data_IF_607260398424
#
_entry.id   IF_607260398424
#
_cell.length_a   1.000
_cell.length_b   1.000
_cell.length_c   1.000
_cell.angle_alpha   90.00
_cell.angle_beta   90.00
_cell.angle_gamma   90.00
#
_symmetry.space_group_name_H-M   'P 1'
#
loop_
_entity.id
_entity.type
_entity.pdbx_description
1 polymer ?
#
# COMPACT_ATOMS: atom_id res chain seq x y z
N UNK A 1 19.17 29.73 -1.71
CA UNK A 1 19.71 28.81 -1.67
C UNK A 1 19.31 27.85 -2.79
N UNK A 2 19.47 27.14 -4.25
CA UNK A 2 19.29 26.47 -5.37
C UNK A 2 19.38 25.02 -4.82
N UNK A 3 18.43 24.45 -3.69
CA UNK A 3 18.74 23.33 -3.42
C UNK A 3 18.15 22.42 -4.47
N UNK A 4 18.70 20.82 -4.66
CA UNK A 4 18.24 20.10 -5.63
C UNK A 4 16.55 19.46 -5.23
N UNK A 5 15.63 19.35 -5.81
CA UNK A 5 14.69 18.56 -5.88
C UNK A 5 14.82 16.97 -4.75
N UNK A 6 14.01 17.09 -4.13
CA UNK A 6 13.90 15.40 -3.12
C UNK A 6 12.64 14.73 -3.65
N UNK A 7 13.12 13.82 -3.84
CA UNK A 7 12.14 12.62 -3.72
C UNK A 7 11.77 11.87 -2.54
N UNK A 8 10.87 11.44 -2.11
CA UNK A 8 10.52 10.31 -1.12
C UNK A 8 9.91 9.21 -1.22
N UNK A 9 10.56 8.14 -1.17
CA UNK A 9 10.19 6.73 -1.48
C UNK A 9 10.68 6.02 -2.72
N UNK A 10 11.74 4.85 -2.94
CA UNK A 10 12.44 4.61 -3.89
C UNK A 10 11.88 3.43 -4.38
N UNK A 11 10.21 3.41 -4.70
CA UNK A 11 9.52 2.47 -4.97
C UNK A 11 9.41 2.90 -6.54
N UNK A 12 8.67 2.52 -7.48
CA UNK A 12 8.35 2.55 -9.14
C UNK A 12 8.26 4.16 -9.15
N UNK A 13 7.37 5.10 -8.38
CA UNK A 13 6.63 5.89 -8.93
C UNK A 13 8.30 7.24 -8.62
N UNK A 14 9.07 6.98 -7.77
CA UNK A 14 10.09 7.83 -7.47
C UNK A 14 11.38 7.73 -8.01
N UNK A 15 11.56 6.13 -8.36
CA UNK A 15 12.32 5.46 -9.08
C UNK A 15 12.51 6.24 -10.51
N UNK A 16 10.70 6.13 -11.20
CA UNK A 16 10.63 6.83 -12.41
C UNK A 16 10.90 7.94 -12.85
N UNK A 17 11.00 9.24 -11.27
CA UNK A 17 11.05 10.48 -10.96
C UNK A 17 12.18 11.06 -11.13
N UNK A 18 12.91 10.34 -10.45
CA UNK A 18 14.45 10.81 -10.40
C UNK A 18 15.22 9.79 -11.61
N UNK A 19 14.83 9.30 -12.32
CA UNK A 19 15.21 8.86 -13.84
C UNK A 19 14.70 10.23 -15.02
N UNK A 20 13.74 10.61 -15.04
CA UNK A 20 13.08 11.87 -15.93
C UNK A 20 14.01 13.34 -15.07
N UNK A 21 14.27 12.72 -14.13
CA UNK A 21 14.82 14.43 -13.79
C UNK A 21 16.27 14.08 -14.03
N UNK A 22 16.74 13.02 -14.10
CA UNK A 22 18.35 12.94 -14.45
C UNK A 22 18.51 12.61 -15.92
N UNK A 23 17.59 12.31 -16.90
CA UNK A 23 17.60 12.18 -18.04
C UNK A 23 17.37 13.64 -19.06
N UNK A 24 17.30 14.70 -17.81
CA UNK A 24 17.45 15.95 -18.16
C UNK A 24 18.47 16.82 -17.63
N UNK A 25 19.27 16.18 -16.82
CA UNK A 25 20.39 16.83 -16.33
C UNK A 25 20.60 17.47 -15.13
N UNK A 26 19.04 16.88 -14.42
CA UNK A 26 18.75 17.54 -13.32
C UNK A 26 19.20 16.64 -12.18
N UNK A 27 20.20 16.85 -11.37
CA UNK A 27 20.84 16.30 -9.71
C UNK A 27 19.06 16.15 -8.99
N UNK A 28 18.94 15.12 -8.23
CA UNK A 28 17.63 14.95 -7.06
C UNK A 28 18.67 14.13 -5.86
N UNK A 29 17.75 14.08 -4.83
CA UNK A 29 17.77 12.89 -4.08
C UNK A 29 17.08 12.42 -3.96
N UNK A 30 17.30 10.77 -3.91
CA UNK A 30 16.18 9.87 -3.49
C UNK A 30 16.17 9.15 -1.86
N UNK A 31 15.15 9.47 -1.32
CA UNK A 31 15.22 9.27 0.29
C UNK A 31 14.06 7.61 0.06
N UNK A 32 14.82 6.69 0.64
CA UNK A 32 13.95 5.54 0.93
C UNK A 32 14.27 4.57 2.18
N UNK A 33 13.32 4.16 3.02
CA UNK A 33 13.16 3.53 3.95
C UNK A 33 13.72 2.68 3.83
N UNK A 34 13.75 1.53 2.99
CA UNK A 34 14.15 0.22 2.93
C UNK A 34 15.79 0.41 2.17
N UNK A 35 16.13 -1.23 2.74
CA UNK A 35 17.54 -0.81 2.17
C UNK A 35 17.95 -1.94 0.82
N UNK A 36 16.94 -1.39 0.06
CA UNK A 36 16.72 -1.90 -1.56
C UNK A 36 15.70 -0.69 -2.03
N UNK A 37 15.87 0.13 -3.30
CA UNK A 37 15.35 0.27 -4.01
C UNK A 37 13.91 -0.75 -5.08
N UNK A 38 12.70 -0.15 -5.97
CA UNK A 38 11.86 -1.02 -6.31
C UNK A 38 10.35 -1.01 -5.30
N UNK A 39 10.57 -0.59 -4.23
CA UNK A 39 9.49 -0.69 -2.75
C UNK A 39 9.05 -2.01 -3.39
N UNK A 40 7.73 -2.44 -2.39
CA UNK A 40 6.87 -3.66 -2.46
C UNK A 40 6.55 -4.16 -3.97
N UNK A 41 7.08 -3.39 -4.96
CA UNK A 41 6.72 -3.95 -6.45
C UNK A 41 7.77 -4.53 -6.74
N UNK A 42 8.76 -3.96 -6.93
CA UNK A 42 10.26 -4.07 -7.66
C UNK A 42 11.35 -4.30 -6.91
N UNK A 43 11.44 -4.49 -5.63
CA UNK A 43 12.18 -4.32 -4.89
C UNK A 43 13.67 -5.59 -4.83
N UNK A 44 12.92 -6.71 -5.53
CA UNK A 44 13.70 -7.95 -5.65
C UNK A 44 14.09 -8.26 -3.99
N UNK A 45 15.29 -9.76 -4.18
CA UNK A 45 15.35 -10.49 -2.93
C UNK A 45 16.71 -9.30 -2.49
N UNK A 46 16.72 -9.72 -1.35
CA UNK A 46 17.72 -8.94 -0.33
C UNK A 46 19.21 -9.25 -0.38
N UNK A 47 18.84 -10.45 -0.80
CA UNK A 47 20.54 -11.14 -1.62
C UNK A 47 20.67 -11.17 -2.65
N UNK A 48 22.28 -10.51 -2.75
CA UNK A 48 22.59 -10.40 -3.98
C UNK A 48 22.88 -12.15 -4.63
N UNK A 49 22.81 -12.27 -5.66
CA UNK A 49 22.85 -13.69 -6.92
C UNK A 49 21.46 -14.40 -6.69
N UNK A 50 20.67 -14.34 -6.12
CA UNK A 50 19.02 -14.85 -6.11
C UNK A 50 18.68 -14.55 -7.23
N UNK A 51 18.18 -16.00 -7.79
CA UNK A 51 17.14 -16.08 -8.85
C UNK A 51 15.66 -16.28 -8.53
N UNK A 52 14.59 -15.37 -8.54
CA UNK A 52 13.20 -15.68 -8.57
C UNK A 52 12.64 -15.96 -9.73
N UNK A 53 12.93 -17.34 -10.16
CA UNK A 53 11.89 -17.72 -11.41
C UNK A 53 10.68 -17.79 -11.41
N UNK A 54 9.97 -18.10 -10.14
CA UNK A 54 9.25 -18.61 -9.44
C UNK A 54 7.92 -17.07 -9.88
N UNK A 55 8.42 -16.27 -9.99
CA UNK A 55 8.07 -14.72 -9.99
C UNK A 55 7.22 -14.48 -11.10
N UNK A 56 8.13 -15.06 -12.47
CA UNK A 56 7.48 -14.96 -13.95
C UNK A 56 8.45 -14.18 -14.78
N UNK A 57 8.61 -14.67 -15.93
CA UNK A 57 9.91 -13.45 -16.61
C UNK A 57 9.29 -11.79 -17.05
N UNK A 58 7.39 -12.14 -16.36
CA UNK A 58 7.45 -10.36 -16.60
C UNK A 58 7.23 -9.70 -15.60
N UNK A 59 7.61 -10.02 -14.56
CA UNK A 59 8.03 -9.58 -13.30
C UNK A 59 10.01 -9.71 -13.39
N UNK A 60 10.51 -10.10 -13.87
CA UNK A 60 11.71 -9.97 -14.16
C UNK A 60 12.28 -9.01 -15.08
N UNK A 61 11.72 -9.00 -16.55
CA UNK A 61 11.82 -8.26 -17.09
C UNK A 61 11.59 -6.59 -16.98
N UNK A 62 10.44 -6.11 -16.18
CA UNK A 62 10.11 -5.30 -15.71
C UNK A 62 10.94 -4.45 -14.37
N UNK A 63 11.48 -5.20 -14.01
CA UNK A 63 12.38 -5.28 -12.54
C UNK A 63 13.99 -4.92 -13.52
N UNK A 64 13.89 -5.98 -14.22
CA UNK A 64 15.50 -5.45 -15.14
C UNK A 64 15.53 -4.12 -15.91
N UNK A 65 14.61 -3.75 -16.17
CA UNK A 65 14.11 -2.79 -17.17
C UNK A 65 14.77 -1.52 -16.34
N UNK A 66 13.67 -1.10 -15.23
CA UNK A 66 13.50 -0.07 -14.18
C UNK A 66 14.85 0.36 -13.52
N UNK A 67 15.81 -0.85 -13.06
CA UNK A 67 16.86 -1.04 -12.58
C UNK A 67 17.62 -0.15 -13.83
N UNK A 68 17.62 -0.83 -14.66
CA UNK A 68 18.82 -0.70 -15.81
C UNK A 68 18.51 1.02 -16.06
N UNK A 69 17.47 1.16 -16.40
CA UNK A 69 17.67 2.73 -16.76
C UNK A 69 17.67 3.42 -15.51
N UNK A 70 17.08 2.98 -14.47
CA UNK A 70 18.20 4.06 -13.22
C UNK A 70 19.35 3.60 -12.98
N UNK A 71 20.10 2.52 -13.53
CA UNK A 71 21.53 2.38 -13.34
C UNK A 71 22.36 3.63 -14.29
N UNK A 72 21.55 3.70 -15.41
CA UNK A 72 22.17 4.24 -16.53
C UNK A 72 22.32 5.93 -15.94
N UNK A 73 21.50 6.38 -15.09
CA UNK A 73 21.48 7.56 -14.66
C UNK A 73 22.02 7.91 -12.79
N UNK A 74 22.09 7.20 -12.41
CA UNK A 74 22.68 7.10 -11.26
C UNK A 74 23.81 8.21 -10.59
N UNK A 75 24.36 8.57 -11.76
CA UNK A 75 25.80 9.59 -11.48
C UNK A 75 25.01 11.15 -10.98
N UNK A 76 23.55 11.29 -11.13
CA UNK A 76 22.85 12.37 -11.08
C UNK A 76 21.72 12.38 -9.69
N UNK A 77 21.63 11.06 -9.10
CA UNK A 77 20.67 10.33 -8.32
C UNK A 77 21.39 10.46 -6.90
N UNK A 78 21.41 11.05 -5.81
CA UNK A 78 21.52 10.72 -4.49
C UNK A 78 21.04 9.71 -3.82
N UNK A 79 21.35 8.58 -4.14
CA UNK A 79 20.31 7.27 -3.19
C UNK A 79 20.44 7.09 -1.83
N UNK A 80 19.64 7.81 -0.66
CA UNK A 80 19.71 7.61 0.87
C UNK A 80 18.97 6.34 0.73
N UNK A 81 19.73 5.09 1.12
CA UNK A 81 18.68 4.06 1.60
C UNK A 81 18.92 4.08 3.05
N UNK A 82 17.75 2.88 3.81
CA UNK A 82 17.60 3.44 5.53
C UNK A 82 17.09 4.62 6.11
N UNK A 83 16.50 5.49 4.99
CA UNK A 83 16.36 7.10 4.84
C UNK A 83 14.90 7.22 5.40
N UNK A 84 14.56 7.19 6.54
CA UNK A 84 12.85 7.27 7.30
C UNK A 84 12.79 8.35 6.80
N UNK A 85 11.47 9.12 6.43
CA UNK A 85 10.98 10.62 6.70
C UNK A 85 10.19 10.51 7.97
N UNK A 86 9.99 11.14 8.72
CA UNK A 86 9.47 10.93 9.98
C UNK A 86 8.50 12.23 10.31
N UNK A 87 8.90 13.07 9.20
CA UNK A 87 7.70 14.26 9.13
C UNK A 87 8.77 15.59 8.42
N UNK A 88 8.03 16.60 7.93
CA UNK A 88 8.12 17.60 7.39
C UNK A 88 8.31 18.83 8.53
N UNK A 89 9.11 20.07 8.93
CA UNK A 89 8.80 21.06 9.32
C UNK A 89 8.40 22.36 8.21
N UNK A 90 6.96 22.42 8.49
CA UNK A 90 6.41 23.07 6.89
C UNK A 90 6.35 22.91 5.48
N UNK A 91 6.61 23.07 4.41
CA UNK A 91 6.59 23.18 3.26
C UNK A 91 8.05 23.33 2.68
N UNK A 92 9.53 23.39 3.44
CA UNK A 92 10.94 23.78 3.69
C UNK A 92 11.69 22.61 3.68
N UNK A 93 11.61 21.65 5.03
CA UNK A 93 12.64 20.97 5.13
C UNK A 93 11.24 19.66 5.60
N UNK A 94 12.51 18.35 5.13
CA UNK A 94 11.98 16.94 5.79
C UNK A 94 12.67 16.56 7.40
N UNK A 95 12.81 16.69 8.01
CA UNK A 95 12.88 15.24 9.22
C UNK A 95 12.78 14.11 8.52
N UNK A 96 14.21 13.67 8.45
CA UNK A 96 14.28 12.10 8.75
C UNK A 96 15.03 11.53 9.30
N UNK A 97 15.44 10.32 9.75
CA UNK A 97 15.94 9.49 10.63
C UNK A 97 17.17 8.28 9.19
N UNK A 98 18.13 8.89 9.62
CA UNK A 98 19.23 7.86 8.86
C UNK A 98 19.59 6.41 9.19
N UNK A 99 20.11 6.02 8.09
CA UNK A 99 20.74 4.19 8.13
C UNK A 99 21.60 4.30 9.67
N UNK A 100 22.10 4.92 10.25
CA UNK A 100 22.49 5.43 11.69
C UNK A 100 21.81 6.17 12.95
N UNK A 101 20.38 5.79 12.82
CA UNK A 101 19.46 5.78 12.95
C UNK A 101 20.03 7.83 13.62
N UNK A 102 20.16 8.56 13.29
CA UNK A 102 20.54 9.79 13.63
C UNK A 102 19.20 10.83 12.94
N UNK A 103 18.99 11.95 13.54
CA UNK A 103 18.21 13.21 12.80
C UNK A 103 18.72 13.96 12.05
N UNK A 104 18.08 13.70 10.92
CA UNK A 104 18.69 14.76 10.03
C UNK A 104 17.69 15.82 9.26
N UNK A 105 17.96 17.08 9.08
CA UNK A 105 17.00 17.56 8.22
C UNK A 105 17.34 17.69 6.75
N UNK A 106 16.66 17.77 5.62
CA UNK A 106 17.23 17.96 4.14
C UNK A 106 16.11 19.00 3.55
N UNK A 107 16.55 20.15 3.34
CA UNK A 107 15.80 21.09 3.00
C UNK A 107 15.84 20.85 1.01
N UNK A 108 14.67 21.46 0.82
CA UNK A 108 14.38 21.30 -0.65
C UNK A 108 13.94 22.02 -1.33
N UNK A 109 14.08 22.08 -2.69
CA UNK A 109 13.42 23.67 -3.95
C UNK A 109 12.00 22.98 -4.27
N UNK A 110 11.57 21.58 -4.68
CA UNK A 110 10.88 21.04 -5.25
C UNK A 110 11.52 19.77 -4.50
N UNK A 111 9.98 19.19 -4.49
CA UNK A 111 9.58 17.61 -3.26
C UNK A 111 8.54 16.83 -4.02
N UNK A 112 8.76 15.63 -4.23
CA UNK A 112 8.36 14.30 -4.59
C UNK A 112 7.66 13.60 -3.77
N UNK A 113 6.38 13.75 -3.31
CA UNK A 113 6.25 12.11 -2.32
C UNK A 113 5.58 11.14 -3.46
N UNK A 114 6.54 9.88 -3.12
CA UNK A 114 6.21 8.83 -3.50
C UNK A 114 5.91 7.92 -2.68
N UNK A 115 5.66 8.02 -1.19
CA UNK A 115 5.63 6.74 -0.26
C UNK A 115 4.49 5.75 -0.12
N UNK A 116 3.80 5.33 -1.40
CA UNK A 116 3.29 4.41 -1.77
C UNK A 116 1.96 4.06 -1.25
N UNK A 117 1.44 2.78 -0.86
CA UNK A 117 0.81 2.23 -0.26
C UNK A 117 0.86 1.20 1.25
N UNK A 118 -0.21 0.68 1.65
CA UNK A 118 -0.26 -0.21 2.85
C UNK A 118 -1.44 -0.99 2.26
N UNK A 119 -1.42 -2.36 3.15
CA UNK A 119 -2.44 -3.22 2.90
C UNK A 119 -3.18 -2.98 3.88
N UNK A 120 -4.82 -2.91 3.70
CA UNK A 120 -5.67 -3.04 4.19
C UNK A 120 -6.20 -4.29 4.90
N UNK A 121 -6.26 -4.05 6.81
CA UNK A 121 -6.72 -4.94 7.31
C UNK A 121 -7.79 -4.99 7.51
N UNK A 122 -8.48 -6.24 7.67
CA UNK A 122 -9.66 -6.59 8.05
C UNK A 122 -9.72 -7.78 9.20
N UNK A 123 -10.28 -7.21 10.28
CA UNK A 123 -10.66 -8.02 11.60
C UNK A 123 -11.06 -8.89 11.39
N UNK A 124 -11.38 -10.19 12.02
CA UNK A 124 -12.03 -11.08 11.94
C UNK A 124 -11.74 -12.32 13.36
N UNK A 125 -12.35 -12.92 13.81
CA UNK A 125 -11.85 -13.95 15.43
C UNK A 125 -10.56 -14.47 14.39
N UNK A 126 -8.99 -14.47 15.44
CA UNK A 126 -8.63 -15.32 15.39
C UNK A 126 -7.19 -14.22 14.20
N UNK A 127 -7.94 -12.97 13.68
CA UNK A 127 -6.68 -12.36 12.55
C UNK A 127 -5.45 -12.03 13.15
N UNK A 128 -5.05 -11.85 14.59
CA UNK A 128 -3.95 -12.12 15.54
C UNK A 128 -2.83 -12.87 15.43
N UNK A 129 -3.53 -14.31 15.19
CA UNK A 129 -3.06 -15.31 15.66
C UNK A 129 -1.67 -15.55 14.53
N UNK A 130 -0.14 -16.01 15.39
CA UNK A 130 0.71 -16.35 14.63
C UNK A 130 0.27 -17.40 13.59
N UNK A 131 0.98 -17.02 12.14
CA UNK A 131 0.18 -17.54 10.63
C UNK A 131 -0.58 -16.85 10.21
N UNK A 132 -0.99 -15.66 10.81
CA UNK A 132 -2.05 -14.82 9.85
C UNK A 132 -1.27 -13.74 9.19
N UNK A 133 -0.90 -13.60 8.02
CA UNK A 133 -0.85 -12.65 7.20
C UNK A 133 -1.35 -11.68 6.43
N UNK A 134 -0.97 -10.81 6.22
CA UNK A 134 -1.57 -9.72 4.92
C UNK A 134 -0.94 -10.38 3.97
N UNK A 135 -1.62 -10.25 2.62
CA UNK A 135 -1.08 -11.06 1.29
C UNK A 135 -0.03 -10.78 0.71
N UNK A 136 0.21 -9.36 0.85
CA UNK A 136 1.04 -8.95 -0.23
C UNK A 136 2.39 -8.86 0.92
N UNK A 137 2.76 -8.69 2.02
CA UNK A 137 3.26 -9.04 3.25
C UNK A 137 3.82 -10.54 3.15
N UNK A 138 3.09 -11.32 2.28
CA UNK A 138 3.60 -12.72 2.55
C UNK A 138 4.27 -12.86 1.28
N UNK A 139 3.75 -12.37 0.01
CA UNK A 139 4.36 -11.87 -0.96
C UNK A 139 5.89 -11.11 -0.78
N UNK A 140 6.11 -10.13 0.01
CA UNK A 140 7.14 -9.73 0.06
C UNK A 140 8.07 -10.83 1.07
N UNK A 141 7.63 -11.68 2.12
CA UNK A 141 8.40 -12.75 2.37
C UNK A 141 8.82 -13.26 1.82
N UNK A 142 8.29 -13.99 0.19
CA UNK A 142 8.59 -14.66 -0.51
C UNK A 142 10.19 -14.28 -1.81
N UNK A 143 9.41 -13.07 -1.65
CA UNK A 143 9.95 -11.91 -2.89
C UNK A 143 11.73 -11.81 -2.44
N UNK A 144 11.52 -10.96 -1.37
CA UNK A 144 12.09 -10.31 -1.23
C UNK A 144 13.40 -10.83 0.12
N UNK A 145 12.53 -12.02 1.01
CA UNK A 145 13.16 -12.41 2.34
C UNK A 145 13.54 -13.93 1.96
N UNK A 146 13.33 -14.26 0.66
CA UNK A 146 13.28 -15.51 0.37
C UNK A 146 13.02 -16.59 1.06
N UNK A 147 12.07 -16.56 1.99
CA UNK A 147 11.66 -17.69 3.08
C UNK A 147 10.44 -17.84 2.76
N UNK A 148 10.01 -19.50 2.77
CA UNK A 148 8.78 -20.24 2.39
C UNK A 148 7.91 -19.81 3.62
N UNK A 149 6.26 -19.97 3.54
CA UNK A 149 5.54 -19.68 4.77
C UNK A 149 5.47 -21.16 5.00
N UNK A 150 5.27 -22.05 6.35
CA UNK A 150 4.51 -22.94 6.61
C UNK A 150 3.57 -23.22 5.80
N UNK A 151 3.37 -24.23 5.23
CA UNK A 151 2.07 -24.85 4.29
C UNK A 151 1.64 -25.66 5.69
N UNK A 152 -0.11 -26.22 5.14
CA UNK A 152 -0.65 -25.53 3.73
C UNK A 152 -0.98 -24.40 4.25
N UNK A 153 -0.86 -23.27 2.87
CA UNK A 153 -0.97 -22.20 2.76
C UNK A 153 -3.00 -22.34 2.06
N UNK A 154 -3.47 -21.22 2.88
CA UNK A 154 -5.17 -20.99 2.70
C UNK A 154 -4.72 -19.10 2.35
N UNK A 155 -5.91 -18.79 0.87
CA UNK A 155 -5.54 -17.54 0.48
C UNK A 155 -6.70 -16.92 0.45
N UNK A 156 -7.46 -15.56 0.84
CA UNK A 156 -8.36 -15.16 0.94
C UNK A 156 -8.55 -13.86 0.95
N UNK A 157 -9.36 -12.65 0.21
CA UNK A 157 -9.57 -11.33 0.41
C UNK A 157 -10.41 -11.16 -1.15
N UNK A 158 -9.83 -10.21 -1.77
CA UNK A 158 -10.69 -9.77 -2.88
C UNK A 158 -9.24 -9.09 -3.83
N UNK A 159 -9.73 -9.82 -5.23
CA UNK A 159 -8.74 -9.01 -6.34
C UNK A 159 -7.59 -9.79 -6.75
N UNK A 160 -7.28 -9.36 -8.22
CA UNK A 160 -6.23 -9.65 -8.79
C UNK A 160 -4.71 -10.41 -7.98
N UNK A 161 -4.46 -9.78 -7.21
CA UNK A 161 -3.38 -10.34 -6.52
C UNK A 161 -3.70 -11.33 -5.63
N UNK A 162 -4.46 -12.11 -5.20
CA UNK A 162 -4.71 -13.62 -5.08
C UNK A 162 -4.57 -14.29 -5.77
N UNK A 163 -4.98 -14.90 -6.97
CA UNK A 163 -4.49 -15.87 -8.05
C UNK A 163 -3.13 -15.39 -8.26
N UNK A 164 -2.30 -14.78 -8.34
CA UNK A 164 -0.89 -13.68 -8.79
C UNK A 164 -0.02 -14.75 -7.59
N UNK A 165 -0.26 -14.31 -5.96
CA UNK A 165 0.55 -14.67 -4.89
C UNK A 165 0.30 -16.39 -4.79
N UNK A 166 -1.03 -17.11 -4.86
CA UNK A 166 -1.10 -18.15 -5.65
C UNK A 166 -0.33 -18.95 -6.35
N UNK A 167 -0.02 -18.87 -7.20
CA UNK A 167 0.44 -19.17 -8.34
C UNK A 167 2.07 -19.00 -8.10
N UNK A 168 2.43 -18.08 -7.43
CA UNK A 168 4.01 -17.64 -7.12
C UNK A 168 4.37 -18.70 -5.81
N UNK A 169 3.94 -19.18 -4.84
CA UNK A 169 3.74 -19.78 -3.66
C UNK A 169 3.97 -20.77 -4.31
N UNK A 170 3.10 -21.46 -5.14
CA UNK A 170 2.78 -22.84 -5.57
C UNK A 170 4.00 -23.16 -6.19
N UNK A 171 4.64 -22.34 -7.57
CA UNK A 171 5.54 -22.19 -8.49
C UNK A 171 6.72 -22.04 -7.44
N UNK A 172 6.85 -21.75 -6.26
CA UNK A 172 8.27 -21.87 -5.26
C UNK A 172 7.80 -22.98 -3.98
N UNK A 173 7.25 -24.00 -4.50
CA UNK A 173 7.04 -25.55 -4.24
C UNK A 173 6.11 -25.13 -2.91
N UNK A 174 5.33 -24.25 -2.04
CA UNK A 174 4.56 -24.33 -0.78
C UNK A 174 3.13 -24.93 -1.54
N UNK A 175 2.62 -25.58 -0.42
CA UNK A 175 1.39 -26.22 -0.75
C UNK A 175 0.13 -25.18 -0.80
N UNK A 176 -0.36 -24.90 -1.59
CA UNK A 176 -1.76 -24.15 -1.49
C UNK A 176 -3.22 -24.85 -1.42
N UNK A 177 -3.48 -24.77 0.11
CA UNK A 177 -4.93 -25.30 0.11
C UNK A 177 -6.18 -24.72 -0.71
N UNK A 178 -5.84 -23.46 -0.96
CA UNK A 178 -7.06 -22.82 -1.72
C UNK A 178 -7.02 -21.31 -1.82
N UNK A 179 -8.36 -20.58 -2.60
CA UNK A 179 -8.06 -19.10 -2.81
C UNK A 179 -9.53 -19.00 -2.72
N UNK A 180 -9.97 -18.04 -1.91
CA UNK A 180 -11.17 -17.84 -1.33
C UNK A 180 -11.62 -16.81 -2.14
N UNK A 181 -11.74 -15.89 -2.90
CA UNK A 181 -12.25 -14.61 -3.77
C UNK A 181 -13.54 -14.40 -3.00
N UNK A 182 -13.65 -12.97 -2.39
CA UNK A 182 -14.82 -12.62 -1.76
C UNK A 182 -16.26 -12.37 -2.49
N UNK A 183 -15.40 -11.74 -4.03
CA UNK A 183 -16.46 -11.38 -4.99
C UNK A 183 -17.00 -12.26 -5.95
N UNK A 184 -18.48 -12.53 -5.64
CA UNK A 184 -18.86 -13.22 -6.79
C UNK A 184 -18.99 -13.47 -8.26
N UNK A 185 -18.45 -14.79 -8.87
CA UNK A 185 -17.71 -14.66 -10.11
C UNK A 185 -18.86 -13.60 -10.88
N UNK A 186 -20.17 -14.06 -11.09
CA UNK A 186 -21.10 -12.89 -11.73
C UNK A 186 -20.97 -11.25 -11.46
N UNK A 187 -20.25 -10.58 -10.48
CA UNK A 187 -20.08 -9.80 -10.43
C UNK A 187 -18.56 -9.03 -11.45
N UNK A 188 -17.66 -9.91 -11.43
CA UNK A 188 -16.51 -10.10 -11.93
C UNK A 188 -16.68 -10.51 -13.38
N UNK A 189 -17.50 -11.01 -14.06
CA UNK A 189 -18.09 -11.03 -15.38
C UNK A 189 -18.75 -9.75 -16.20
N UNK A 190 -19.25 -9.25 -15.04
CA UNK A 190 -20.24 -7.72 -15.69
C UNK A 190 -18.76 -7.05 -16.06
N UNK A 191 -18.04 -6.94 -15.66
CA UNK A 191 -16.76 -6.08 -16.13
C UNK A 191 -15.93 -6.28 -16.72
N UNK A 192 -16.00 -7.60 -17.70
CA UNK A 192 -15.19 -8.30 -18.59
C UNK A 192 -15.13 -7.27 -19.63
N UNK A 193 -15.50 -6.31 -19.97
CA UNK A 193 -15.30 -6.04 -21.36
C UNK A 193 -14.51 -4.66 -20.76
N UNK A 194 -14.75 -4.02 -19.71
CA UNK A 194 -13.99 -2.97 -19.22
C UNK A 194 -12.35 -3.27 -18.67
N UNK A 195 -12.34 -4.49 -18.53
CA UNK A 195 -11.01 -4.88 -18.36
C UNK A 195 -10.34 -5.17 -19.39
N UNK A 196 -11.05 -5.49 -20.95
CA UNK A 196 -10.46 -5.30 -21.98
C UNK A 196 -9.86 -4.01 -22.53
N UNK A 197 -9.60 -3.18 -21.70
CA UNK A 197 -8.62 -2.32 -21.57
C UNK A 197 -7.39 -2.01 -21.87
N UNK A 198 -6.94 -3.44 -20.82
CA UNK A 198 -5.76 -3.84 -20.75
C UNK A 198 -6.13 -5.30 -21.31
N UNK A 199 -5.71 -5.81 -22.30
CA UNK A 199 -5.90 -6.96 -23.00
C UNK A 199 -4.95 -8.00 -22.35
N UNK A 200 -3.96 -7.48 -22.31
CA UNK A 200 -2.66 -8.73 -21.60
C UNK A 200 -2.42 -8.98 -19.89
N UNK A 201 -3.05 -8.00 -19.25
CA UNK A 201 -3.24 -8.03 -18.00
C UNK A 201 -4.56 -9.40 -17.98
N UNK A 202 -5.72 -9.00 -18.27
CA UNK A 202 -7.02 -9.97 -18.74
C UNK A 202 -6.51 -10.99 -19.13
N UNK A 203 -6.00 -11.44 -19.92
CA UNK A 203 -4.90 -12.78 -20.56
C UNK A 203 -3.95 -13.49 -19.77
N UNK A 204 -3.42 -12.48 -18.92
CA UNK A 204 -2.64 -12.89 -17.69
C UNK A 204 -3.70 -13.25 -16.35
N UNK A 205 -4.54 -12.80 -15.72
CA UNK A 205 -5.53 -13.23 -15.27
C UNK A 205 -6.14 -14.61 -15.67
N UNK A 206 -6.17 -14.97 -16.96
CA UNK A 206 -6.92 -16.37 -17.50
C UNK A 206 -5.87 -17.15 -17.10
N UNK A 207 -4.56 -16.91 -17.45
CA UNK A 207 -3.32 -17.72 -17.93
C UNK A 207 -3.17 -18.38 -16.08
N UNK A 208 -3.45 -17.36 -15.13
CA UNK A 208 -3.14 -17.94 -13.50
C UNK A 208 -4.32 -18.57 -13.10
N UNK A 209 -5.38 -18.23 -13.73
CA UNK A 209 -6.76 -19.33 -13.51
C UNK A 209 -6.39 -20.40 -13.79
N UNK A 210 -6.16 -20.73 -15.50
CA UNK A 210 -5.79 -21.60 -15.80
C UNK A 210 -4.49 -22.72 -15.03
N UNK A 211 -3.44 -21.88 -14.64
CA UNK A 211 -2.14 -22.70 -13.91
C UNK A 211 -3.04 -23.76 -12.56
N UNK A 212 -3.56 -22.41 -11.71
CA UNK A 212 -4.76 -23.10 -10.64
C UNK A 212 -5.28 -24.26 -10.73
N UNK A 213 -6.28 -24.22 -12.00
CA UNK A 213 -6.88 -25.51 -12.16
C UNK A 213 -6.29 -27.14 -12.56
N UNK A 214 -5.04 -26.34 -13.76
CA UNK A 214 -4.11 -27.30 -13.61
C UNK A 214 -3.22 -28.06 -12.59
N UNK A 215 -2.95 -27.36 -11.80
CA UNK A 215 -2.28 -28.37 -10.62
C UNK A 215 -3.48 -27.88 -9.30
N UNK A 216 -4.81 -28.70 -9.53
CA UNK A 216 -5.86 -29.21 -8.75
C UNK A 216 -5.82 -28.15 -7.27
N UNK A 217 -5.70 -26.58 -7.79
CA UNK A 217 -5.71 -25.73 -6.26
C UNK A 217 -7.01 -25.00 -6.82
N UNK A 218 -7.91 -25.13 -5.86
CA UNK A 218 -9.43 -24.46 -6.04
C UNK A 218 -10.01 -23.02 -5.76
N UNK A 219 -10.16 -22.47 -6.46
CA UNK A 219 -10.49 -20.87 -6.53
C UNK A 219 -11.90 -21.06 -6.19
N UNK A 220 -12.47 -20.22 -5.36
CA UNK A 220 -13.78 -20.36 -4.77
C UNK A 220 -14.08 -19.14 -4.85
N UNK A 221 -15.32 -18.36 -5.66
CA UNK A 221 -15.95 -17.27 -5.57
C UNK A 221 -17.17 -17.01 -5.18
N UNK A 222 -17.14 -15.85 -4.41
CA UNK A 222 -18.30 -15.25 -3.07
C UNK A 222 -18.15 -16.47 -2.26
N UNK A 223 -16.82 -16.43 -1.68
CA UNK A 223 -16.17 -17.04 -0.17
C UNK A 223 -15.32 -15.95 0.29
N UNK A 224 -15.35 -16.47 1.62
CA UNK A 224 -14.37 -15.39 2.47
C UNK A 224 -13.93 -16.03 3.78
N UNK A 225 -12.91 -15.93 4.35
CA UNK A 225 -12.80 -15.87 5.38
C UNK A 225 -13.77 -15.62 6.82
N UNK A 226 -14.26 -16.49 7.47
CA UNK A 226 -15.04 -15.77 9.11
C UNK A 226 -13.61 -16.05 10.11
N UNK A 227 -13.06 -17.09 10.33
CA UNK A 227 -12.50 -16.96 11.27
C UNK A 227 -10.94 -18.07 11.08
N UNK A 228 -9.74 -17.35 12.05
CA UNK A 228 -8.68 -18.49 12.32
C UNK A 228 -8.58 -19.24 13.53
N UNK A 229 -7.98 -20.23 13.37
CA UNK A 229 -8.57 -21.40 14.80
C UNK A 229 -7.06 -21.66 14.75
N UNK A 230 -6.41 -21.64 16.59
CA UNK A 230 -5.49 -22.54 16.41
C UNK A 230 -5.02 -21.66 18.46
N UNK A 231 -4.67 -22.66 19.03
CA UNK A 231 -3.89 -22.28 20.02
C UNK A 231 -2.43 -22.30 20.14
N UNK A 232 -2.30 -20.45 19.97
CA UNK A 232 -0.92 -19.64 20.39
C UNK A 232 -0.28 -19.67 18.61
N UNK A 233 -0.81 -20.85 17.64
CA UNK A 233 -0.26 -20.27 16.16
C UNK A 233 -1.93 -20.71 15.36
N UNK A 234 -1.55 -20.86 14.28
CA UNK A 234 -2.86 -21.06 13.42
C UNK A 234 -2.31 -22.65 12.94
N UNK A 235 -3.60 -23.34 13.52
CA UNK A 235 -4.05 -24.66 12.76
C UNK A 235 -5.08 -24.88 11.89
N UNK A 236 -6.06 -23.89 11.45
CA UNK A 236 -7.26 -23.95 10.61
C UNK A 236 -7.58 -22.74 10.28
N UNK A 237 -8.46 -22.39 9.47
CA UNK A 237 -8.89 -21.77 8.76
C UNK A 237 -10.57 -21.66 8.72
N UNK A 238 -11.91 -21.48 9.23
CA UNK A 238 -13.34 -21.32 8.90
C UNK A 238 -13.29 -20.17 7.46
N UNK A 239 -13.92 -21.02 6.67
CA UNK A 239 -14.57 -20.37 5.27
C UNK A 239 -15.67 -20.52 5.09
N UNK A 240 -16.68 -19.28 4.34
CA UNK A 240 -18.35 -19.46 3.95
C UNK A 240 -18.37 -18.62 2.79
N UNK A 241 -19.40 -18.95 2.26
CA UNK A 241 -19.91 -18.48 1.56
C UNK A 241 -20.24 -17.07 1.73
N UNK A 242 -20.18 -16.15 1.02
CA UNK A 242 -20.56 -14.61 1.44
C UNK A 242 -22.05 -14.06 0.16
N UNK A 243 -22.77 -13.55 0.99
CA UNK A 243 -24.24 -12.75 0.56
C UNK A 243 -23.35 -11.96 -0.60
N UNK A 244 -24.35 -11.24 -1.17
CA UNK A 244 -24.33 -10.08 -2.06
C UNK A 244 -22.87 -8.81 -1.24
N UNK A 245 -23.65 -8.74 -0.40
CA UNK A 245 -23.06 -7.31 0.93
C UNK A 245 -22.18 -8.00 1.32
N UNK A 246 -21.44 -9.08 1.93
CA UNK A 246 -20.22 -9.80 2.48
C UNK A 246 -20.45 -10.59 3.60
N UNK A 247 -22.03 -10.25 3.92
CA UNK A 247 -21.96 -11.24 5.22
C UNK A 247 -21.92 -12.92 4.65
N UNK A 248 -21.43 -13.41 5.77
CA UNK A 248 -20.79 -15.00 5.83
C UNK A 248 -22.00 -15.81 5.98
N UNK A 249 -22.56 -16.77 5.12
CA UNK A 249 -23.62 -17.64 5.47
C UNK A 249 -22.82 -18.99 6.48
N UNK A 250 -23.18 -18.69 8.29
CA UNK A 250 -22.33 -19.82 9.02
C UNK A 250 -22.99 -21.17 8.81
N UNK A 251 -24.17 -21.09 8.23
CA UNK A 251 -24.90 -23.01 7.93
C UNK A 251 -23.92 -23.41 6.61
N UNK A 252 -23.52 -22.78 5.94
CA UNK A 252 -22.01 -23.27 4.91
C UNK A 252 -21.19 -23.05 4.91
N UNK A 253 -20.60 -23.02 6.27
CA UNK A 253 -18.75 -22.40 6.79
C UNK A 253 -18.70 -23.81 6.65
N UNK A 254 -17.31 -24.32 6.20
CA UNK A 254 -16.36 -25.24 6.05
C UNK A 254 -14.99 -24.76 6.85
N UNK A 255 -14.38 -25.89 7.73
CA UNK A 255 -13.17 -25.80 8.09
C UNK A 255 -11.62 -26.38 7.48
N UNK A 256 -11.17 -25.92 7.09
CA UNK A 256 -10.09 -26.31 6.51
C UNK A 256 -8.41 -26.08 7.02
N UNK A 257 -7.64 -27.24 7.48
CA UNK A 257 -6.15 -27.10 8.13
C UNK A 257 -5.63 -25.88 7.28
N UNK A 258 -4.61 -25.18 8.02
CA UNK A 258 -4.00 -24.86 7.43
C UNK A 258 -3.11 -23.99 8.75
N UNK A 259 -1.71 -23.64 7.92
CA UNK A 259 -0.09 -22.89 8.65
C UNK A 259 0.19 -21.50 8.64
N UNK A 260 -0.41 -21.55 7.82
CA UNK A 260 -0.54 -19.70 7.14
C UNK A 260 -1.66 -19.50 6.23
N UNK A 261 -2.32 -18.49 6.84
CA UNK A 261 -3.74 -17.50 6.00
C UNK A 261 -3.01 -16.08 5.56
N UNK A 262 -3.13 -16.39 4.53
CA UNK A 262 -2.69 -14.89 3.68
C UNK A 262 -4.11 -14.11 3.51
N UNK A 263 -4.06 -12.88 4.13
CA UNK A 263 -5.63 -11.90 3.43
C UNK A 263 -5.05 -10.82 2.87
N UNK A 264 -5.92 -10.81 1.69
CA UNK A 264 -5.33 -9.36 0.92
C UNK A 264 -7.03 -8.95 0.94
N UNK A 265 -7.45 -7.33 1.17
CA UNK A 265 -8.68 -7.14 1.00
C UNK A 265 -8.18 -5.60 0.32
N UNK A 266 -7.40 -5.56 -0.38
CA UNK A 266 -7.17 -4.35 -1.03
C UNK A 266 -5.64 -3.31 -0.40
N UNK A 267 -5.81 -2.00 -0.24
CA UNK A 267 -4.92 -1.55 -0.12
C UNK A 267 -5.32 0.21 0.34
N UNK A 268 -3.97 0.53 0.91
CA UNK A 268 -4.90 2.33 1.67
C UNK A 268 -3.34 3.22 1.30
N UNK A 269 -3.76 4.21 0.66
CA UNK A 269 -2.39 5.28 0.24
C UNK A 269 -1.38 5.48 1.58
N UNK A 270 -0.47 5.32 1.42
CA UNK A 270 0.13 6.21 2.73
C UNK A 270 0.37 7.60 2.70
N UNK A 271 -0.77 8.26 3.56
CA UNK A 271 -0.73 9.80 3.64
C UNK A 271 -0.67 10.63 5.05
N UNK A 272 0.23 9.95 5.58
CA UNK A 272 0.74 10.70 7.09
C UNK A 272 1.67 11.89 6.52
N UNK A 273 2.63 11.48 6.12
CA UNK A 273 3.33 12.77 5.59
C UNK A 273 2.96 13.86 5.07
N UNK A 274 2.10 13.93 4.33
CA UNK A 274 0.94 14.80 3.35
C UNK A 274 0.26 15.02 4.14
N UNK A 275 -0.63 14.36 5.26
CA UNK A 275 -1.00 14.62 6.23
C UNK A 275 -0.64 15.81 7.25
N UNK A 276 0.61 15.52 7.53
CA UNK A 276 1.03 16.13 8.62
C UNK A 276 2.21 17.71 8.13
N UNK A 277 1.78 17.48 6.49
CA UNK A 277 2.12 19.24 5.95
C UNK A 277 1.13 19.95 5.86
N UNK A 278 0.14 19.24 5.89
CA UNK A 278 -1.71 20.10 5.92
C UNK A 278 -1.82 20.27 4.47
N UNK A 279 -1.71 19.13 3.27
CA UNK A 279 -1.87 19.07 2.15
C UNK A 279 -3.02 18.69 1.84
N UNK A 280 -4.09 18.89 0.61
CA UNK A 280 -5.04 18.57 0.22
C UNK A 280 -5.57 17.13 0.50
N UNK A 281 -6.74 16.67 0.64
CA UNK A 281 -6.94 15.00 0.39
C UNK A 281 -8.59 15.01 0.47
N UNK A 282 -8.79 13.81 0.15
CA UNK A 282 -10.11 13.67 -0.42
C UNK A 282 -10.29 12.38 -0.44
N UNK A 283 -11.96 11.97 0.33
CA UNK A 283 -11.72 10.36 0.45
C UNK A 283 -12.13 9.73 -0.73
N UNK A 284 -11.97 8.40 -1.44
CA UNK A 284 -12.01 7.76 -2.17
C UNK A 284 -13.55 6.90 -1.41
N UNK A 285 -14.40 6.42 -2.90
CA UNK A 285 -15.01 5.26 -2.92
C UNK A 285 -15.52 4.78 -1.40
N UNK A 286 -14.19 3.94 -1.65
CA UNK A 286 -13.88 2.56 -0.54
C UNK A 286 -13.57 3.36 0.65
N UNK A 287 -13.85 4.85 0.95
CA UNK A 287 -13.84 5.51 2.57
C UNK A 287 -12.28 5.50 2.83
N UNK A 288 -11.30 5.35 1.91
CA UNK A 288 -9.55 5.62 2.78
C UNK A 288 -9.71 7.16 1.71
N UNK A 289 -8.77 7.85 3.06
CA UNK A 289 -8.17 8.92 2.61
C UNK A 289 -6.94 9.40 1.61
N UNK A 290 -7.16 10.02 0.50
CA UNK A 290 -6.03 10.15 -0.48
C UNK A 290 -5.48 11.63 -0.23
N UNK A 291 -4.47 11.77 -1.15
CA UNK A 291 -3.89 13.05 -1.01
C UNK A 291 -4.09 13.10 -2.45
N UNK A 292 -4.66 15.06 -2.88
CA UNK A 292 -5.52 15.24 -3.98
C UNK A 292 -4.31 15.76 -4.65
N UNK A 293 -3.72 15.97 -6.52
CA UNK A 293 -2.97 16.68 -6.82
C UNK A 293 -3.80 16.66 -8.27
N UNK A 294 -3.56 18.29 -8.96
CA UNK A 294 -3.74 18.37 -10.35
C UNK A 294 -3.53 17.26 -11.63
N UNK A 295 -3.43 17.73 -12.80
CA UNK A 295 -3.03 17.04 -13.83
C UNK A 295 -1.63 17.25 -14.22
N UNK A 296 -1.03 17.68 -13.28
CA UNK A 296 0.60 17.55 -13.47
C UNK A 296 1.02 17.03 -12.30
N UNK A 297 0.23 16.36 -10.99
CA UNK A 297 0.74 15.64 -9.87
C UNK A 297 1.00 16.95 -8.74
N UNK A 298 0.70 18.11 -9.24
CA UNK A 298 1.39 19.01 -7.97
C UNK A 298 0.06 18.72 -7.21
N UNK A 299 0.30 18.80 -5.81
CA UNK A 299 -0.02 18.99 -4.82
C UNK A 299 -1.00 20.32 -4.55
N UNK A 300 -1.78 20.61 -3.27
CA UNK A 300 -2.17 22.09 -2.88
C UNK A 300 -0.86 22.94 -2.88
N UNK A 301 0.22 22.31 -2.49
CA UNK A 301 1.29 23.42 -2.87
C UNK A 301 1.91 23.04 -3.87
N UNK A 302 2.12 24.07 -4.60
CA UNK A 302 2.63 24.57 -6.06
C UNK A 302 4.18 23.52 -6.13
N UNK A 303 5.02 23.45 -5.26
CA UNK A 303 6.61 23.15 -5.18
C UNK A 303 6.61 22.03 -4.49
N UNK A 304 5.14 20.99 -4.55
CA UNK A 304 5.27 20.05 -3.75
C UNK A 304 4.32 18.39 -4.97
N UNK A 305 4.52 17.67 -5.27
CA UNK A 305 4.23 16.83 -5.96
C UNK A 305 3.73 15.20 -5.70
N UNK A 306 2.87 14.40 -6.01
CA UNK A 306 2.46 13.87 -5.14
C UNK A 306 2.70 12.28 -6.34
N UNK A 307 2.98 11.39 -6.43
CA UNK A 307 3.37 10.08 -7.12
C UNK A 307 3.17 8.59 -6.58
N UNK A 308 2.30 8.26 -8.01
CA UNK A 308 1.97 6.47 -7.17
C UNK A 308 0.90 6.35 -6.62
N UNK A 309 0.47 5.85 -5.70
CA UNK A 309 -0.28 4.88 -4.73
C UNK A 309 -0.98 6.01 -3.93
N UNK A 310 -0.24 7.07 -3.76
CA UNK A 310 -0.28 8.46 -2.65
C UNK A 310 -1.61 8.99 -2.72
N UNK A 311 -2.07 9.27 -4.31
CA UNK A 311 -2.91 9.71 -5.45
C UNK A 311 -4.11 8.54 -5.65
N UNK A 312 -3.99 7.34 -5.45
CA UNK A 312 -4.88 6.35 -5.91
C UNK A 312 -4.08 4.79 -5.76
N UNK A 313 -4.85 4.12 -5.45
CA UNK A 313 -3.98 2.38 -6.01
C UNK A 313 -4.91 2.10 -7.36
N UNK A 314 -3.25 2.47 -7.74
CA UNK A 314 -3.71 2.14 -9.62
C UNK A 314 -2.20 1.07 -10.09
N UNK A 315 -1.88 0.53 -9.10
CA UNK A 315 -0.21 -0.24 -9.17
C UNK A 315 0.77 0.44 -10.05
N UNK A 316 2.04 -0.58 -10.02
CA UNK A 316 3.71 0.07 -10.43
C UNK A 316 3.22 0.86 -11.87
N UNK A 317 2.42 0.49 -12.77
CA UNK A 317 2.82 0.74 -14.02
C UNK A 317 2.37 2.53 -14.20
N UNK A 318 1.15 2.47 -13.36
CA UNK A 318 0.57 4.07 -13.35
C UNK A 318 1.36 4.49 -12.33
N UNK A 319 1.86 4.10 -10.79
CA UNK A 319 3.27 4.87 -10.57
C UNK A 319 4.31 5.43 -11.31
N UNK A 320 4.95 4.57 -11.83
CA UNK A 320 6.09 4.77 -12.98
C UNK A 320 5.54 6.54 -14.02
N UNK A 321 4.24 5.64 -14.57
CA UNK A 321 3.89 7.20 -14.98
C UNK A 321 3.80 8.76 -14.48
N UNK A 322 3.03 8.46 -13.31
CA UNK A 322 2.70 9.35 -12.53
C UNK A 322 3.96 10.28 -11.94
N UNK A 323 5.05 9.24 -11.70
CA UNK A 323 6.30 9.74 -11.25
C UNK A 323 7.09 10.30 -12.40
N UNK A 324 6.93 10.25 -13.69
CA UNK A 324 7.39 11.04 -14.84
C UNK A 324 6.66 12.58 -14.63
N UNK A 325 5.42 12.06 -14.85
CA UNK A 325 4.33 13.66 -14.59
C UNK A 325 4.88 14.33 -13.65
N UNK A 326 5.28 14.16 -12.66
CA UNK A 326 5.81 14.65 -11.49
C UNK A 326 7.23 15.34 -11.68
N UNK A 327 7.87 14.46 -12.85
CA UNK A 327 8.95 14.99 -12.88
C UNK A 327 9.04 16.26 -13.46
N UNK A 328 8.21 16.02 -15.05
CA UNK A 328 8.18 17.05 -15.64
C UNK A 328 7.58 18.26 -15.20
N UNK A 329 6.54 18.36 -14.17
CA UNK A 329 6.54 19.65 -13.64
C UNK A 329 7.74 20.10 -13.04
N UNK A 330 8.31 19.32 -12.27
CA UNK A 330 9.54 19.88 -11.66
C UNK A 330 10.14 20.44 -12.54
N UNK A 331 11.00 19.72 -13.87
CA UNK A 331 11.68 20.66 -14.69
C UNK A 331 10.91 21.89 -15.79
N UNK A 332 10.08 22.15 -15.25
CA UNK A 332 8.68 23.20 -15.91
C UNK A 332 9.26 24.35 -15.10
N UNK A 333 9.45 24.37 -14.00
CA UNK A 333 9.45 24.78 -12.81
C UNK A 333 10.63 25.28 -12.80
N UNK A 334 11.68 24.62 -12.85
CA UNK A 334 12.88 24.60 -12.51
C UNK A 334 13.71 25.94 -14.51
N UNK A 335 12.93 25.89 -15.29
CA UNK A 335 13.14 26.53 -16.72
C UNK A 335 13.99 25.51 -17.10
N UNK A 336 14.30 24.05 -16.96
CA UNK A 336 15.12 23.04 -17.86
C UNK A 336 13.94 22.82 -18.83
N UNK A 337 13.26 22.30 -19.14
CA UNK A 337 11.91 22.21 -19.87
C UNK A 337 10.78 22.91 -20.08
N UNK A 338 10.73 23.66 -21.54
CA UNK A 338 9.59 24.77 -21.98
C UNK A 338 8.32 23.62 -21.86
N UNK A 339 7.34 24.59 -22.00
CA UNK A 339 6.13 24.10 -21.72
C UNK A 339 5.28 23.11 -23.15
N UNK A 340 5.87 23.66 -24.07
CA UNK A 340 5.44 22.66 -25.30
C UNK A 340 5.90 21.32 -25.15
N UNK A 341 7.23 21.18 -25.00
CA UNK A 341 8.44 20.18 -24.63
C UNK A 341 7.05 19.11 -23.96
N UNK A 342 7.18 19.66 -22.44
CA UNK A 342 6.58 19.10 -21.50
C UNK A 342 5.05 18.40 -21.66
N UNK A 343 4.33 19.33 -22.08
CA UNK A 343 2.90 18.93 -22.47
C UNK A 343 2.90 17.72 -23.45
N UNK A 344 3.91 17.75 -24.61
CA UNK A 344 3.94 16.84 -25.50
C UNK A 344 4.32 15.24 -24.74
N UNK A 345 5.25 15.48 -24.22
CA UNK A 345 5.78 14.03 -23.07
C UNK A 345 4.81 14.12 -22.15
N UNK A 346 4.14 14.37 -21.48
CA UNK A 346 2.75 14.28 -20.25
C UNK A 346 1.94 13.78 -21.25
N UNK A 347 0.88 14.30 -22.39
CA UNK A 347 0.54 13.80 -23.22
C UNK A 347 0.15 12.44 -23.78
N UNK A 348 1.71 11.75 -24.18
CA UNK A 348 1.58 10.12 -23.69
C UNK A 348 1.80 9.50 -22.65
N UNK A 349 2.22 10.17 -21.97
CA UNK A 349 1.98 9.36 -20.27
C UNK A 349 0.76 9.59 -19.90
N UNK A 350 0.19 10.50 -20.28
CA UNK A 350 -1.81 10.47 -19.68
C UNK A 350 -2.26 9.59 -20.36
N UNK A 351 -2.22 9.37 -21.64
CA UNK A 351 -2.65 8.77 -22.28
C UNK A 351 -2.79 7.24 -21.90
N UNK A 352 -1.65 6.74 -21.70
CA UNK A 352 -1.04 5.65 -21.37
C UNK A 352 -1.86 5.13 -19.68
N UNK A 353 -1.44 6.33 -18.94
CA UNK A 353 -2.19 6.23 -17.56
C UNK A 353 -4.04 6.57 -17.19
N UNK A 354 -4.53 6.80 -18.09
CA UNK A 354 -6.00 7.13 -18.45
C UNK A 354 -6.45 5.53 -18.87
N UNK A 355 -5.89 4.77 -19.48
CA UNK A 355 -5.92 3.33 -19.95
C UNK A 355 -6.22 2.48 -18.63
N UNK A 356 -5.14 2.42 -18.09
CA UNK A 356 -4.94 1.87 -16.70
C UNK A 356 -5.81 2.14 -15.72
N UNK A 357 -6.12 3.35 -15.65
CA UNK A 357 -7.12 4.05 -14.85
C UNK A 357 -8.25 3.48 -15.15
N UNK A 358 -9.08 3.36 -16.36
CA UNK A 358 -10.28 2.98 -17.08
C UNK A 358 -10.22 1.45 -16.27
N UNK A 359 -9.00 0.38 -16.79
CA UNK A 359 -9.10 -0.91 -16.04
C UNK A 359 -9.03 -1.13 -14.81
N UNK A 360 -8.50 -0.15 -13.81
CA UNK A 360 -8.69 -0.39 -13.08
C UNK A 360 -9.68 0.39 -12.03
N UNK A 361 -10.47 0.70 -12.21
CA UNK A 361 -12.06 1.39 -12.28
C UNK A 361 -12.78 0.38 -12.14
N UNK A 362 -12.44 -0.30 -13.57
CA UNK A 362 -13.69 -2.09 -12.92
C UNK A 362 -13.26 -2.97 -11.91
N UNK A 363 -11.93 -3.02 -11.66
CA UNK A 363 -11.31 -4.13 -10.83
C UNK A 363 -11.44 -3.37 -9.34
N UNK A 364 -11.67 -1.99 -9.13
CA UNK A 364 -12.41 -1.29 -8.22
C UNK A 364 -13.28 -1.68 -7.65
N UNK A 365 -14.53 -1.63 -8.69
CA UNK A 365 -15.96 -1.96 -8.81
C UNK A 365 -16.33 -3.45 -8.01
N UNK A 366 -15.67 -4.41 -8.83
CA UNK A 366 -15.95 -5.65 -8.32
C UNK A 366 -14.90 -5.64 -6.81
N UNK A 367 -13.88 -5.33 -6.91
CA UNK A 367 -13.35 -5.57 -5.22
C UNK A 367 -13.93 -4.86 -3.99
N UNK A 368 -15.11 -3.90 -4.71
CA UNK A 368 -15.66 -2.51 -3.14
C UNK A 368 -15.94 -3.82 -2.48
N UNK A 369 -15.49 -3.81 -1.37
CA UNK A 369 -16.32 -4.67 0.51
C UNK A 369 -17.47 -4.37 -0.39
N UNK A 370 -18.39 -5.40 0.74
CA UNK A 370 -19.69 -5.09 1.39
C UNK A 370 -19.31 -4.82 2.54
N UNK A 371 -20.36 -4.49 3.05
CA UNK A 371 -21.00 -3.81 4.80
C UNK A 371 -20.80 -5.34 5.49
N UNK A 372 -21.71 -6.25 5.13
CA UNK A 372 -21.68 -6.88 5.95
C UNK A 372 -20.06 -7.56 6.62
N UNK A 373 -19.12 -7.49 6.10
CA UNK A 373 -17.61 -7.57 6.34
C UNK A 373 -17.33 -6.99 7.94
N UNK A 374 -18.12 -5.56 8.29
CA UNK A 374 -18.08 -5.07 9.77
C UNK A 374 -18.68 -5.96 10.65
N UNK A 375 -19.37 -6.80 10.23
CA UNK A 375 -19.95 -7.45 11.57
C UNK A 375 -19.33 -9.41 11.63
N UNK A 376 -18.20 -9.34 10.67
CA UNK A 376 -17.13 -10.41 11.15
C UNK A 376 -16.18 -10.32 12.55
N UNK A 377 -16.18 -9.20 13.21
CA UNK A 377 -15.69 -9.03 14.29
C UNK A 377 -16.61 -10.16 15.75
N UNK A 378 -16.01 -10.86 16.71
CA UNK A 378 -16.85 -10.72 17.67
C UNK A 378 -16.58 -9.43 18.50
N UNK A 379 -17.29 -9.91 19.99
CA UNK A 379 -17.26 -9.01 20.77
C UNK A 379 -15.97 -8.88 21.41
N UNK A 380 -15.04 -10.20 21.37
CA UNK A 380 -13.50 -10.55 22.08
C UNK A 380 -12.66 -9.99 20.91
N UNK A 381 -12.98 -9.74 19.75
CA UNK A 381 -11.88 -9.57 18.93
C UNK A 381 -11.04 -8.20 18.35
N UNK A 382 -9.67 -8.80 18.50
CA UNK A 382 -9.17 -7.13 18.96
C UNK A 382 -9.14 -6.65 17.08
N UNK A 383 -9.68 -5.40 17.28
CA UNK A 383 -9.13 -4.38 16.31
C UNK A 383 -7.99 -3.81 16.50
N UNK A 384 -7.43 -3.09 17.39
CA UNK A 384 -6.10 -2.38 17.42
C UNK A 384 -5.24 -3.37 18.17
N UNK A 385 -4.11 -4.21 17.09
CA UNK A 385 -3.35 -4.67 17.82
C UNK A 385 -2.17 -3.90 18.87
N UNK A 386 -1.69 -2.62 18.66
CA UNK A 386 -0.95 -2.58 19.38
C UNK A 386 -1.00 -2.18 20.63
N UNK A 387 -2.87 -1.59 20.71
CA UNK A 387 -3.14 -1.16 21.84
C UNK A 387 -4.59 -2.18 22.32
N UNK A 388 -4.30 -3.45 21.84
CA UNK A 388 -5.52 -4.40 22.20
C UNK A 388 -6.62 -4.26 22.42
N UNK A 389 -7.09 -3.10 21.67
CA UNK A 389 -8.58 -3.06 22.14
C UNK A 389 -9.89 -3.33 21.03
N UNK A 390 -10.39 -4.08 21.71
CA UNK A 390 -11.41 -5.13 21.34
C UNK A 390 -12.89 -4.45 20.61
N UNK A 391 -13.35 -5.52 19.65
CA UNK A 391 -14.88 -4.50 19.33
C UNK A 391 -16.01 -4.59 20.28
N UNK A 392 -15.86 -5.05 21.17
CA UNK A 392 -16.39 -4.57 22.66
C UNK A 392 -16.42 -3.59 23.15
N UNK A 393 -15.19 -2.98 23.45
CA UNK A 393 -14.54 -1.46 23.88
C UNK A 393 -14.88 -0.42 22.85
N UNK A 394 -15.12 -0.74 21.38
CA UNK A 394 -15.30 0.00 20.39
C UNK A 394 -17.02 0.33 20.67
N UNK A 395 -17.86 -0.65 20.77
CA UNK A 395 -19.22 -0.85 20.51
C UNK A 395 -19.54 -0.17 21.92
N UNK A 396 -18.84 -0.50 23.15
CA UNK A 396 -19.04 0.72 24.74
C UNK A 396 -19.18 1.81 24.37
N UNK A 397 -17.85 2.34 23.84
CA UNK A 397 -17.74 3.47 23.58
C UNK A 397 -18.94 4.47 22.50
N UNK A 398 -19.07 4.32 21.76
CA UNK A 398 -20.20 4.18 20.61
C UNK A 398 -21.84 4.07 21.84
N UNK A 399 -22.04 3.65 22.18
CA UNK A 399 -23.22 3.17 23.60
C UNK A 399 -23.13 4.45 24.74
N UNK A 400 -21.87 5.17 24.35
CA UNK A 400 -21.42 6.26 25.18
C UNK A 400 -21.89 7.54 24.59
N UNK A 401 -21.93 7.80 23.21
CA UNK A 401 -22.44 8.50 22.35
C UNK A 401 -20.96 9.17 21.74
N UNK A 402 -19.84 8.37 21.64
CA UNK A 402 -18.98 8.13 20.77
C UNK A 402 -19.71 8.52 19.18
N UNK A 403 -19.20 9.47 18.91
CA UNK A 403 -20.04 9.73 16.94
C UNK A 403 -18.36 10.28 16.19
N UNK A 404 -16.88 10.04 16.61
CA UNK A 404 -16.12 10.47 16.01
C UNK A 404 -15.08 10.13 16.61
N UNK A 405 -14.00 10.28 15.17
CA UNK A 405 -12.53 9.27 15.44
C UNK A 405 -11.59 9.89 16.55
N UNK A 406 -11.83 11.19 16.60
CA UNK A 406 -11.23 11.55 17.65
C UNK A 406 -11.50 11.18 19.05
N UNK A 407 -12.64 11.40 19.08
CA UNK A 407 -13.50 11.23 20.49
C UNK A 407 -13.11 9.17 20.72
N UNK A 408 -13.35 8.69 20.05
CA UNK A 408 -13.01 7.17 20.12
C UNK A 408 -11.80 6.89 20.22
N UNK A 409 -10.66 7.79 19.77
CA UNK A 409 -9.32 7.22 20.29
C UNK A 409 -9.15 7.84 21.49
N UNK A 410 -9.58 8.92 22.03
CA UNK A 410 -9.48 9.11 23.45
C UNK A 410 -10.25 8.64 24.26
N UNK A 411 -10.94 7.49 23.90
CA UNK A 411 -11.82 6.27 25.23
C UNK A 411 -11.69 5.35 25.62
N UNK A 412 -11.29 4.77 23.76
CA UNK A 412 -10.45 3.49 23.82
C UNK A 412 -8.89 3.02 23.53
N UNK A 413 -8.30 3.83 22.57
CA UNK A 413 -6.71 4.20 22.60
C UNK A 413 -6.52 3.86 21.21
N UNK A 414 -7.41 3.48 20.69
CA UNK A 414 -7.57 3.09 18.89
C UNK A 414 -6.41 4.00 18.84
N UNK A 415 -5.55 3.59 17.49
CA UNK A 415 -4.93 4.21 16.50
C UNK A 415 -3.64 5.17 17.61
N UNK A 416 -2.89 4.89 18.60
CA UNK A 416 -2.08 5.52 19.61
C UNK A 416 -0.93 4.49 19.94
N UNK A 417 -0.88 3.28 19.40
CA UNK A 417 -0.04 2.41 19.61
C UNK A 417 1.22 2.24 18.18
N UNK A 418 2.05 1.93 17.95
CA UNK A 418 3.51 1.78 17.15
C UNK A 418 3.03 2.04 15.54
N UNK A 419 1.90 1.27 14.99
CA UNK A 419 0.84 1.34 14.06
C UNK A 419 0.32 2.66 13.66
N UNK A 420 0.21 4.25 14.27
CA UNK A 420 -0.09 5.17 14.59
C UNK A 420 -1.73 4.91 13.52
N UNK A 421 -2.28 4.13 13.61
CA UNK A 421 -3.75 4.02 13.08
C UNK A 421 -4.01 3.29 12.06
N UNK A 422 -2.84 2.27 11.22
CA UNK A 422 -2.42 2.18 9.71
C UNK A 422 -3.54 0.81 9.70
N UNK A 423 -3.48 0.03 10.86
CA UNK A 423 -4.31 -1.33 10.97
C UNK A 423 -5.71 -0.84 11.15
N UNK A 424 -5.80 0.03 12.49
CA UNK A 424 -7.65 -0.18 13.27
C UNK A 424 -8.47 1.27 12.64
N UNK A 425 -8.05 2.24 12.26
CA UNK A 425 -8.40 3.78 11.94
C UNK A 425 -10.11 2.83 10.47
N UNK A 426 -9.42 2.11 9.83
CA UNK A 426 -10.74 1.87 8.67
C UNK A 426 -11.62 1.44 9.15
N UNK A 427 -11.32 0.03 9.90
CA UNK A 427 -12.75 -1.08 10.43
C UNK A 427 -13.26 0.05 11.49
N UNK A 428 -12.31 1.02 12.31
CA UNK A 428 -13.27 1.95 13.40
C UNK A 428 -14.12 2.70 12.74
N UNK A 429 -13.17 3.71 11.39
CA UNK A 429 -14.28 4.79 10.61
C UNK A 429 -15.56 3.75 10.14
N UNK A 430 -15.30 2.90 9.61
CA UNK A 430 -16.41 2.16 9.42
C UNK A 430 -17.66 1.66 9.64
N UNK A 431 -17.20 1.07 10.98
CA UNK A 431 -18.33 1.16 12.29
C UNK A 431 -18.66 2.49 12.71
N UNK A 432 -17.98 3.52 13.39
CA UNK A 432 -18.38 4.91 13.34
C UNK A 432 -19.61 5.03 12.65
N UNK A 433 -19.37 5.09 11.40
CA UNK A 433 -20.22 5.32 10.18
C UNK A 433 -21.74 4.79 10.06
N UNK A 434 -21.71 3.45 10.37
CA UNK A 434 -22.65 1.86 10.63
C UNK A 434 -23.58 2.61 11.92
N UNK A 435 -22.84 3.24 12.88
CA UNK A 435 -23.48 3.17 14.40
C UNK A 435 -24.02 4.68 14.24
N UNK A 436 -23.55 5.55 13.33
CA UNK A 436 -24.02 7.10 13.65
C UNK A 436 -24.98 7.49 12.24
N UNK A 437 -24.64 6.57 11.29
CA UNK A 437 -25.39 6.90 10.07
C UNK A 437 -24.70 8.52 9.18
N UNK A 438 -23.35 8.58 9.94
CA UNK A 438 -22.85 9.66 9.03
C UNK A 438 -21.62 9.59 8.29
N UNK A 439 -21.72 10.20 7.57
CA UNK A 439 -20.68 9.90 6.13
C UNK A 439 -19.40 10.19 6.86
N UNK A 440 -19.11 11.55 7.27
CA UNK A 440 -18.36 12.06 7.70
C UNK A 440 -17.72 11.56 9.54
N UNK A 441 -16.84 10.91 9.78
CA UNK A 441 -16.73 11.03 11.22
C UNK A 441 -15.37 11.63 11.32
N UNK A 442 -14.93 11.95 11.09
CA UNK A 442 -13.40 12.83 10.88
C UNK A 442 -12.54 11.72 10.65
N UNK A 443 -11.04 11.92 10.53
CA UNK A 443 -9.80 11.25 10.43
C UNK A 443 -8.78 11.70 11.33
N UNK A 444 -8.15 10.93 11.57
CA UNK A 444 -6.88 11.41 12.68
C UNK A 444 -5.81 11.51 11.84
N UNK A 445 -5.31 13.16 12.33
CA UNK A 445 -3.95 14.08 11.80
C UNK A 445 -2.97 13.00 12.42
N UNK A 446 -1.95 12.66 11.53
CA UNK A 446 -0.67 12.19 12.24
C UNK A 446 -0.03 13.19 12.80
N UNK A 447 1.33 13.37 14.24
CA UNK A 447 2.12 14.36 14.27
C UNK A 447 3.41 14.39 14.09
N UNK A 448 4.10 14.91 14.10
CA UNK A 448 5.90 14.62 14.41
C UNK A 448 5.56 14.14 16.16
N UNK A 449 6.55 12.97 15.52
CA UNK A 449 6.93 11.92 14.58
C UNK A 449 6.18 11.28 14.03
N UNK A 450 6.07 11.33 12.70
CA UNK A 450 4.42 10.29 11.93
C UNK A 450 4.49 8.80 11.93
N UNK A 451 5.93 8.23 12.84
CA UNK A 451 6.52 6.45 13.18
C UNK A 451 6.76 7.11 14.21
N UNK A 452 7.31 5.89 14.99
CA UNK A 452 8.05 6.19 16.18
C UNK A 452 9.12 6.03 16.18
N UNK A 453 10.39 6.89 16.52
CA UNK A 453 11.76 6.87 16.30
C UNK A 453 12.35 6.52 17.89
N UNK A 454 13.36 5.69 17.64
CA UNK A 454 13.87 5.60 19.28
C UNK A 454 14.86 6.64 20.12
N UNK A 455 14.83 6.85 21.39
CA UNK A 455 15.13 8.02 21.89
C UNK A 455 16.29 8.83 22.03
N UNK A 456 17.62 7.69 21.43
CA UNK A 456 18.82 7.95 21.01
C UNK A 456 19.12 8.70 20.03
N UNK A 457 18.04 8.44 18.79
CA UNK A 457 17.73 10.07 17.93
C UNK A 457 18.09 10.92 18.06
N UNK A 458 17.20 11.57 19.20
CA UNK A 458 17.42 12.92 20.21
C UNK A 458 18.35 13.28 20.46
N UNK A 459 19.66 12.35 20.96
CA UNK A 459 21.15 12.68 22.15
C UNK A 459 21.70 13.59 20.28
N UNK A 460 22.00 13.44 19.72
CA UNK A 460 23.05 14.28 18.76
C UNK A 460 22.06 15.29 17.97
N UNK A 461 21.12 16.31 18.34
CA UNK A 461 20.39 16.82 17.67
C UNK A 461 21.19 17.96 18.41
N UNK A 462 22.39 18.05 19.68
CA UNK A 462 22.81 19.55 19.77
C UNK A 462 24.19 19.79 19.21
N UNK A 463 24.84 18.93 18.71
CA UNK A 463 26.32 18.48 18.69
C UNK A 463 27.29 19.03 17.21
N UNK A 464 26.14 18.93 16.41
CA UNK A 464 26.71 19.74 15.10
C UNK A 464 26.79 21.40 14.89
N UNK A 465 25.63 22.06 15.80
CA UNK A 465 25.66 23.64 15.42
C UNK A 465 26.66 24.36 16.29
N UNK A 466 27.70 23.36 16.77
CA UNK A 466 28.58 23.96 17.50
C UNK A 466 30.34 24.07 16.99
N UNK A 467 30.24 23.58 15.43
CA UNK A 467 31.48 23.46 14.84
C UNK A 467 31.58 24.43 14.07
N UNK A 468 30.49 25.67 13.63
CA UNK A 468 30.54 26.39 12.87
C UNK A 468 30.49 27.74 12.95
N UNK A 469 32.08 28.41 13.95
CA UNK A 469 32.21 29.14 13.78
C UNK A 469 34.30 29.74 13.71
#
# INVERSE_FOLDING_TARGET
>A
MNHDPVIVGGGPAGMAAAIELAAHGVRCSLLEEAPRLGGVVYRGPLRDGVRLDYLGPRYSEALEKLHGEFQHHAGLIDVRLGSRVIGAEGFRALMLLDADERLREVAYSQLILAAGCHERSVPFPGWTLPGVMMLGGLQLQIKSGVVRPPSPVVIAGTGPLLPLVACQLHASGVTVAGVYEACAFGRIAKESLALLNKPQLFLDGLGMLAYLKRHRIPVRYGWGVVRAEGEGELSGVTVAPYSADWAPDLERAEQLPAQTLAVGYGFIPRTQLSQQMGLEHGFSEDGYLRAMSDAWQRSSEAHIHLAGDMGGIRGGEAAMLSGRIAALSVLMQRNVLDEPAALERRGRYQARLERIIRFRAAVDRYTRRGAGQTALPTAETVICRCEHATRADIDRALEQGVQDMASLKMRTRVSMGDCQGRMCVGYCSDRLREATGRADVGWLRPRFPIDPIPFSAFQNVGTEAASHD
#
